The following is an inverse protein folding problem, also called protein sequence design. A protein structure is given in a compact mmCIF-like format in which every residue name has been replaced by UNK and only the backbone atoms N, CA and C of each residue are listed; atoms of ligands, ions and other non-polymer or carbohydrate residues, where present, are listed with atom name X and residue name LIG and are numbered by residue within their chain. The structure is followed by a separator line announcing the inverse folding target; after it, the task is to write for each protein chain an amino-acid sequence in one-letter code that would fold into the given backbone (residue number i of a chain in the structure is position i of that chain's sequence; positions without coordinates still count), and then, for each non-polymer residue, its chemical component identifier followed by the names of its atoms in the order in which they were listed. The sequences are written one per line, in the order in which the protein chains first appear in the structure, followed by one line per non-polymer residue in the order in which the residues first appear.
data_IF_002875423511
#
_entry.id   IF_002875423511
#
_cell.length_a   1.000
_cell.length_b   1.000
_cell.length_c   1.000
_cell.angle_alpha   90.00
_cell.angle_beta   90.00
_cell.angle_gamma   90.00
#
_symmetry.space_group_name_H-M   'P 1'
#
loop_
_entity.id
_entity.type
_entity.pdbx_description
1 polymer ?
#
# COMPACT_ATOMS: atom_id res chain seq x y z
N UNK A 1 -6.81 -12.94 -29.82
CA UNK A 1 -7.14 -11.27 -30.23
C UNK A 1 -6.57 -10.41 -29.13
N UNK A 2 -5.46 -9.54 -29.83
CA UNK A 2 -4.64 -8.91 -28.92
C UNK A 2 -5.16 -7.52 -28.45
N UNK A 3 -5.48 -7.65 -26.72
CA UNK A 3 -5.45 -6.84 -25.74
C UNK A 3 -5.11 -5.20 -25.88
N UNK A 4 -6.11 -4.19 -25.85
CA UNK A 4 -5.01 -2.83 -26.24
C UNK A 4 -4.10 -2.62 -24.66
N UNK A 5 -2.93 -1.34 -25.55
CA UNK A 5 -1.49 -1.36 -24.48
C UNK A 5 -2.01 -1.26 -23.40
N UNK A 6 -3.67 -0.24 -23.07
CA UNK A 6 -3.94 0.09 -22.20
C UNK A 6 -3.83 -1.04 -20.60
N UNK A 7 -4.02 -2.47 -21.06
CA UNK A 7 -3.98 -3.17 -20.21
C UNK A 7 -2.51 -4.18 -19.58
N UNK A 8 -1.63 -3.69 -20.18
CA UNK A 8 -0.13 -3.81 -20.29
C UNK A 8 0.02 -2.50 -19.20
N UNK A 9 -0.26 -1.39 -19.57
CA UNK A 9 0.36 -0.31 -18.64
C UNK A 9 -0.03 -0.66 -16.95
N UNK A 10 -1.45 -1.16 -16.66
CA UNK A 10 -1.37 -1.43 -15.77
C UNK A 10 -1.21 -2.36 -14.71
N UNK A 11 -0.59 -3.55 -15.51
CA UNK A 11 0.79 -4.47 -14.92
C UNK A 11 1.99 -4.09 -14.43
N UNK A 12 2.47 -3.56 -15.07
CA UNK A 12 3.58 -2.83 -15.46
C UNK A 12 3.77 -1.40 -14.06
N UNK A 13 2.67 -0.87 -13.75
CA UNK A 13 2.48 -0.12 -13.08
C UNK A 13 2.30 -0.37 -12.02
N UNK A 14 1.67 -1.55 -11.12
CA UNK A 14 1.26 -2.37 -9.98
C UNK A 14 2.57 -2.73 -10.07
N UNK A 15 3.15 -3.27 -10.84
CA UNK A 15 4.81 -4.06 -10.76
C UNK A 15 5.44 -3.00 -9.85
N UNK A 16 5.93 -1.54 -10.10
CA UNK A 16 6.63 -0.72 -9.97
C UNK A 16 6.68 -0.44 -8.50
N UNK A 17 4.98 0.18 -8.36
CA UNK A 17 4.48 -0.02 -6.45
C UNK A 17 5.29 -1.31 -5.77
N UNK A 18 4.96 -2.09 -6.43
CA UNK A 18 5.13 -3.52 -5.57
C UNK A 18 6.95 -3.98 -5.53
N UNK A 19 7.42 -3.10 -6.23
CA UNK A 19 9.01 -3.41 -6.32
C UNK A 19 9.82 -2.64 -5.51
N UNK A 20 8.75 -1.25 -5.13
CA UNK A 20 9.21 -0.97 -4.10
C UNK A 20 9.07 -0.96 -3.18
N UNK A 21 8.29 -1.51 -2.97
CA UNK A 21 7.70 -2.59 -1.25
C UNK A 21 8.65 -3.69 -1.10
N UNK A 22 9.02 -4.23 -1.93
CA UNK A 22 10.75 -5.28 -2.13
C UNK A 22 11.72 -5.40 -2.04
N UNK A 23 11.99 -4.20 -1.54
CA UNK A 23 13.52 -3.59 -0.46
C UNK A 23 13.93 -3.41 0.87
N UNK A 24 12.23 -3.76 1.21
CA UNK A 24 12.47 -3.66 2.92
C UNK A 24 11.99 -4.69 3.46
N UNK A 25 13.13 -5.82 3.64
CA UNK A 25 13.06 -7.32 4.65
C UNK A 25 14.44 -7.04 4.76
N UNK A 26 15.30 -7.00 5.63
CA UNK A 26 16.17 -7.93 6.37
C UNK A 26 16.18 -7.56 8.41
N UNK A 27 15.74 -8.02 8.69
CA UNK A 27 16.39 -8.90 9.88
C UNK A 27 16.84 -7.21 11.53
N UNK A 28 15.98 -7.44 12.22
CA UNK A 28 15.93 -7.05 13.87
C UNK A 28 15.53 -8.06 14.71
N UNK A 29 16.25 -8.75 15.01
CA UNK A 29 16.69 -9.33 15.86
C UNK A 29 16.08 -9.05 17.42
N UNK A 30 15.59 -9.61 18.55
CA UNK A 30 14.73 -9.06 19.99
C UNK A 30 15.34 -8.73 20.46
N UNK A 31 14.62 -7.01 21.33
CA UNK A 31 15.15 -7.09 22.80
C UNK A 31 14.28 -6.15 23.17
N UNK A 32 13.47 -6.86 24.29
CA UNK A 32 12.15 -6.09 23.98
C UNK A 32 12.74 -4.75 25.70
N UNK A 33 11.84 -4.02 26.02
CA UNK A 33 11.79 -3.03 26.84
C UNK A 33 11.50 -2.05 26.49
N UNK A 34 9.95 -1.45 26.94
CA UNK A 34 9.23 -0.16 26.78
C UNK A 34 10.05 0.98 27.09
N UNK A 35 10.36 1.72 26.96
CA UNK A 35 10.66 3.14 27.27
C UNK A 35 11.15 3.90 26.24
N UNK A 36 9.41 4.98 25.83
CA UNK A 36 9.33 6.25 25.53
C UNK A 36 10.02 7.19 26.09
N UNK A 37 11.13 7.12 25.61
CA UNK A 37 12.27 8.67 25.75
C UNK A 37 11.90 9.38 24.46
N UNK A 38 11.28 10.42 24.93
CA UNK A 38 11.01 11.68 23.48
C UNK A 38 12.66 11.98 23.28
N UNK A 39 13.57 11.84 23.17
CA UNK A 39 14.65 12.58 23.14
C UNK A 39 14.85 13.51 21.93
N UNK A 40 14.73 14.66 22.44
CA UNK A 40 14.63 16.43 21.95
C UNK A 40 16.34 16.75 21.58
N UNK A 41 16.96 16.07 20.28
CA UNK A 41 18.17 16.03 19.93
C UNK A 41 18.47 17.88 19.72
N UNK A 42 19.24 17.98 20.77
CA UNK A 42 19.84 19.52 21.20
C UNK A 42 21.12 19.78 20.63
N UNK A 43 21.38 20.32 19.23
CA UNK A 43 22.32 21.24 19.15
C UNK A 43 23.26 21.23 18.26
N UNK A 44 24.14 21.10 17.30
CA UNK A 44 24.81 20.98 16.75
C UNK A 44 24.36 21.94 15.20
N UNK A 45 25.14 23.26 15.61
CA UNK A 45 24.53 24.35 14.78
C UNK A 45 24.31 24.04 13.09
N UNK A 46 23.27 24.53 12.68
CA UNK A 46 23.10 24.24 10.64
C UNK A 46 22.84 23.09 10.25
N UNK A 47 21.39 22.78 10.26
CA UNK A 47 20.91 22.02 8.87
C UNK A 47 19.34 22.29 9.08
N UNK A 48 18.98 22.58 7.89
CA UNK A 48 17.25 22.96 8.10
C UNK A 48 16.33 21.96 7.27
N UNK A 49 16.56 21.10 8.46
CA UNK A 49 15.18 20.21 8.73
C UNK A 49 14.78 20.23 9.72
N UNK A 50 13.51 19.73 9.83
CA UNK A 50 12.28 19.58 11.21
C UNK A 50 12.23 17.99 10.76
N UNK A 51 11.79 17.32 11.82
CA UNK A 51 11.60 15.97 11.55
C UNK A 51 10.96 15.77 13.35
N UNK A 52 9.43 15.30 12.71
CA UNK A 52 8.94 14.64 14.12
C UNK A 52 8.18 13.07 13.81
N UNK A 53 8.87 12.42 14.15
CA UNK A 53 8.16 10.79 14.10
C UNK A 53 8.83 9.59 15.06
N UNK A 54 8.79 8.26 15.10
CA UNK A 54 9.18 7.42 15.85
C UNK A 54 10.50 7.36 15.60
N UNK A 55 10.91 7.21 14.22
CA UNK A 55 12.48 7.59 13.69
C UNK A 55 12.64 8.55 13.08
N UNK A 56 13.83 9.10 13.04
CA UNK A 56 14.49 9.90 11.63
C UNK A 56 15.91 9.44 11.26
N UNK A 57 16.26 9.48 10.08
CA UNK A 57 17.36 8.98 10.08
C UNK A 57 17.67 9.41 8.79
N UNK A 58 18.61 9.40 8.53
CA UNK A 58 19.33 10.35 7.09
C UNK A 58 21.02 9.35 6.49
N UNK A 59 21.34 9.78 5.39
CA UNK A 59 22.24 8.85 4.94
C UNK A 59 23.63 10.48 4.69
N UNK A 60 23.32 11.82 5.11
CA UNK A 60 23.51 12.78 4.84
C UNK A 60 23.74 12.88 3.60
N UNK A 61 23.71 12.13 2.15
CA UNK A 61 24.22 12.04 0.98
C UNK A 61 22.99 12.44 0.12
N UNK A 62 22.25 11.40 0.07
CA UNK A 62 20.92 10.63 -0.48
C UNK A 62 19.74 11.43 -0.32
N UNK A 63 19.34 11.07 1.14
CA UNK A 63 18.08 11.14 2.06
C UNK A 63 17.94 11.58 3.43
N UNK A 64 16.80 12.20 3.80
CA UNK A 64 15.72 12.27 5.20
C UNK A 64 14.81 11.18 5.38
N UNK A 65 14.16 10.31 6.11
CA UNK A 65 13.05 9.93 6.29
C UNK A 65 12.76 9.93 7.63
N UNK A 66 11.27 10.43 8.08
CA UNK A 66 10.86 10.16 8.99
C UNK A 66 9.75 8.90 9.06
N UNK A 67 9.82 8.12 9.82
CA UNK A 67 9.55 7.31 9.96
C UNK A 67 8.56 6.75 11.20
N UNK A 68 7.41 6.52 10.95
CA UNK A 68 6.45 6.06 11.87
C UNK A 68 5.51 4.70 11.60
N UNK A 69 6.15 3.92 10.99
CA UNK A 69 5.25 3.01 10.56
C UNK A 69 4.65 2.17 11.81
N UNK A 70 3.29 1.62 12.00
CA UNK A 70 3.23 0.67 12.78
C UNK A 70 4.20 -0.71 12.89
N UNK A 71 4.52 -1.25 14.16
CA UNK A 71 4.59 -2.53 14.04
C UNK A 71 3.23 -3.82 14.01
N UNK A 72 3.88 -5.08 13.18
CA UNK A 72 3.38 -5.89 13.06
C UNK A 72 2.64 -6.90 14.41
N UNK A 73 1.17 -6.98 14.00
CA UNK A 73 0.64 -7.55 15.06
C UNK A 73 1.23 -8.77 15.60
N UNK A 74 0.86 -9.27 17.07
CA UNK A 74 1.38 -10.20 17.54
C UNK A 74 0.92 -11.62 16.50
N UNK A 75 2.26 -12.43 16.32
CA UNK A 75 1.41 -14.37 15.60
C UNK A 75 0.73 -14.94 17.17
N UNK A 76 -0.08 -15.17 16.75
CA UNK A 76 -0.66 -16.33 17.71
C UNK A 76 0.20 -17.86 17.70
N UNK A 77 0.14 -18.05 18.72
CA UNK A 77 0.53 -19.34 19.19
C UNK A 77 -0.09 -20.56 19.89
N UNK A 78 -1.53 -20.15 19.81
CA UNK A 78 -2.49 -20.76 20.83
C UNK A 78 -3.75 -20.30 20.02
N UNK A 79 -4.49 -21.36 19.44
CA UNK A 79 -5.91 -21.49 18.74
C UNK A 79 -6.72 -21.19 19.11
N UNK A 80 -6.77 -20.76 20.75
CA UNK A 80 -7.70 -19.95 21.25
C UNK A 80 -8.11 -18.43 20.71
N UNK A 81 -6.65 -17.56 19.91
CA UNK A 81 -6.51 -16.27 19.82
C UNK A 81 -6.27 -16.25 18.46
N UNK A 82 -7.14 -14.96 18.04
CA UNK A 82 -6.61 -14.83 16.14
C UNK A 82 -5.48 -14.20 16.00
N UNK A 83 -4.65 -14.09 15.29
CA UNK A 83 -3.27 -13.13 15.09
C UNK A 83 -3.67 -12.05 15.78
N UNK A 84 -3.01 -11.03 16.30
CA UNK A 84 -3.58 -9.84 16.74
C UNK A 84 -3.46 -8.66 15.73
N UNK A 85 -4.31 -7.31 16.14
CA UNK A 85 -3.97 -6.75 14.80
C UNK A 85 -2.71 -5.75 14.84
N UNK A 86 -2.12 -5.75 13.05
CA UNK A 86 -1.61 -4.55 13.20
C UNK A 86 -1.62 -3.23 13.68
N UNK A 87 -0.37 -2.91 14.54
CA UNK A 87 -0.51 -1.66 15.27
C UNK A 87 -0.49 -0.08 14.02
N UNK A 88 -1.76 0.62 14.26
CA UNK A 88 -1.32 1.65 13.23
C UNK A 88 -0.22 2.44 13.27
N UNK A 89 -0.22 3.10 12.13
CA UNK A 89 1.20 4.15 12.19
C UNK A 89 0.86 5.37 12.97
N UNK A 90 2.00 6.30 13.35
CA UNK A 90 1.78 7.02 14.56
C UNK A 90 2.06 8.57 13.09
N UNK A 91 1.74 9.87 13.54
CA UNK A 91 2.64 11.04 12.59
C UNK A 91 4.23 11.15 12.66
N UNK A 92 4.02 11.12 11.44
CA UNK A 92 5.55 11.78 10.56
C UNK A 92 5.05 12.57 9.57
N UNK A 93 6.35 13.28 10.39
CA UNK A 93 6.73 14.89 9.99
C UNK A 93 7.66 15.10 9.34
N UNK A 94 7.99 15.68 8.10
CA UNK A 94 9.18 16.04 8.08
C UNK A 94 9.36 16.98 7.08
N UNK A 95 10.30 18.33 7.49
CA UNK A 95 10.57 19.59 6.96
C UNK A 95 11.58 19.79 6.21
N UNK A 96 11.59 20.46 4.84
CA UNK A 96 12.76 20.82 4.43
C UNK A 96 12.74 22.41 4.66
N UNK A 97 13.78 22.99 4.96
CA UNK A 97 14.09 24.48 5.27
C UNK A 97 14.81 25.30 4.83
N UNK A 98 15.62 24.45 4.01
CA UNK A 98 17.40 24.53 3.81
C UNK A 98 17.71 24.29 2.38
N UNK A 99 18.80 24.65 2.00
CA UNK A 99 19.22 24.45 0.55
C UNK A 99 20.52 23.47 0.11
N UNK A 100 19.55 21.92 0.69
CA UNK A 100 20.02 21.06 0.68
C UNK A 100 19.60 19.60 -0.34
N UNK A 101 20.42 19.42 -1.58
CA UNK A 101 19.97 18.09 -2.44
C UNK A 101 19.85 17.15 -1.67
N UNK A 102 18.81 16.90 -1.23
CA UNK A 102 18.58 15.39 -0.21
C UNK A 102 17.08 15.73 -0.26
N UNK A 103 16.64 14.27 -0.57
CA UNK A 103 15.36 13.99 -0.86
C UNK A 103 14.64 13.89 0.54
N UNK A 104 13.45 14.31 0.89
CA UNK A 104 12.63 13.80 2.01
C UNK A 104 11.68 13.08 1.80
N UNK A 105 11.42 12.19 3.30
CA UNK A 105 10.54 11.18 3.06
C UNK A 105 9.53 11.13 4.44
N UNK A 106 8.10 11.36 4.92
CA UNK A 106 7.18 11.16 5.71
C UNK A 106 6.62 9.55 5.16
N UNK A 107 6.56 8.65 6.41
CA UNK A 107 6.13 6.95 6.27
C UNK A 107 5.32 7.22 7.53
N UNK A 108 4.08 6.92 7.18
CA UNK A 108 3.34 6.45 8.57
C UNK A 108 2.15 5.29 8.12
N UNK A 109 3.26 4.15 7.72
CA UNK A 109 2.06 3.00 7.55
C UNK A 109 1.83 1.90 8.29
N UNK A 110 0.23 1.63 8.58
CA UNK A 110 0.00 0.85 9.52
C UNK A 110 0.99 -0.48 9.38
N UNK A 111 0.97 -1.22 10.24
CA UNK A 111 1.59 -2.77 10.52
C UNK A 111 0.78 -4.06 10.04
N UNK A 112 1.44 -5.35 9.60
CA UNK A 112 0.72 -6.33 9.23
C UNK A 112 0.01 -7.06 10.17
N UNK A 113 -1.12 -7.32 10.07
CA UNK A 113 -1.71 -8.38 10.74
C UNK A 113 -1.09 -9.17 11.45
N UNK A 114 -1.22 -10.19 12.79
CA UNK A 114 -0.31 -11.22 12.86
C UNK A 114 -0.57 -12.47 12.28
N UNK A 115 -0.25 -13.41 12.26
CA UNK A 115 -0.54 -14.80 11.69
C UNK A 115 -1.22 -15.16 13.10
N UNK A 116 -2.29 -16.03 12.60
CA UNK A 116 -3.25 -17.29 13.08
C UNK A 116 -2.39 -18.22 13.93
N UNK A 117 -2.83 -19.37 14.81
CA UNK A 117 -2.21 -20.31 14.74
C UNK A 117 -2.51 -21.64 14.42
N UNK A 118 -2.24 -22.97 14.21
CA UNK A 118 -2.43 -24.28 13.77
C UNK A 118 -3.17 -25.08 14.72
N UNK A 119 -4.25 -25.84 14.61
CA UNK A 119 -5.28 -26.42 14.98
C UNK A 119 -4.24 -27.36 15.83
N UNK A 120 -4.43 -27.75 17.53
CA UNK A 120 -3.66 -28.43 18.16
C UNK A 120 -2.79 -27.89 18.60
N UNK A 121 -2.15 -26.74 18.47
CA UNK A 121 -0.71 -25.87 18.74
C UNK A 121 -0.84 -25.99 20.41
N UNK A 122 -1.81 -26.25 21.53
CA UNK A 122 -1.84 -25.99 22.49
C UNK A 122 -1.26 -27.18 23.59
N UNK A 123 -1.72 -28.29 23.35
CA UNK A 123 -1.29 -29.43 23.54
C UNK A 123 -1.98 -29.70 24.73
N UNK A 124 -3.50 -29.45 24.59
CA UNK A 124 -4.34 -29.71 25.51
C UNK A 124 -6.10 -29.78 24.72
N UNK A 125 -5.33 -29.08 23.62
CA UNK A 125 -6.92 -29.54 23.29
C UNK A 125 -7.57 -30.04 21.42
N UNK A 126 -7.31 -31.17 21.40
CA UNK A 126 -6.94 -32.13 19.69
C UNK A 126 -8.22 -31.93 19.31
N UNK A 127 -8.76 -31.20 19.69
CA UNK A 127 -10.27 -30.36 18.71
C UNK A 127 -10.91 -29.41 19.03
N UNK A 128 -9.68 -28.55 19.02
CA UNK A 128 -9.59 -27.13 18.75
C UNK A 128 -9.27 -27.21 17.21
N UNK A 129 -9.88 -26.21 16.52
CA UNK A 129 -9.42 -25.73 15.27
C UNK A 129 -7.99 -24.52 15.34
N UNK A 130 -8.17 -24.42 13.66
CA UNK A 130 -7.05 -23.15 13.89
C UNK A 130 -7.38 -21.66 14.17
N UNK A 131 -6.71 -20.54 14.47
CA UNK A 131 -7.35 -19.80 14.40
C UNK A 131 -7.21 -18.41 13.44
N UNK A 132 -7.74 -17.37 13.12
CA UNK A 132 -8.25 -16.23 12.62
C UNK A 132 -6.67 -15.54 12.28
N UNK A 133 -6.02 -14.87 10.67
CA UNK A 133 -5.10 -13.64 10.89
C UNK A 133 -5.64 -12.45 11.53
N UNK A 134 -4.87 -11.49 11.62
CA UNK A 134 -4.84 -10.76 12.36
C UNK A 134 -5.44 -9.65 11.44
N UNK A 135 -5.85 -8.15 11.14
CA UNK A 135 -6.57 -7.37 10.48
C UNK A 135 -5.36 -6.57 10.41
N UNK A 136 -4.84 -5.76 9.14
CA UNK A 136 -3.70 -5.06 9.29
C UNK A 136 -3.66 -3.44 10.03
N UNK A 137 -2.91 -3.06 10.39
CA UNK A 137 -3.06 -1.70 10.87
C UNK A 137 -3.47 -0.47 9.78
N UNK A 138 -3.85 0.72 10.35
CA UNK A 138 -4.36 2.05 9.67
C UNK A 138 -3.09 3.00 9.52
N UNK A 139 -2.63 3.31 8.13
CA UNK A 139 -2.02 4.45 8.11
C UNK A 139 -2.17 5.45 8.94
N UNK A 140 -1.57 6.49 9.30
CA UNK A 140 -2.10 7.79 9.97
C UNK A 140 -1.43 8.79 8.80
N UNK A 141 -1.09 9.58 9.94
CA UNK A 141 -0.24 10.87 9.11
C UNK A 141 0.82 11.19 8.59
N UNK A 142 0.90 11.44 7.45
CA UNK A 142 2.34 11.54 7.01
C UNK A 142 2.57 13.08 6.02
N UNK A 143 3.36 14.36 6.71
CA UNK A 143 3.43 15.07 5.99
C UNK A 143 4.70 15.66 5.51
N UNK A 144 5.14 15.62 4.31
CA UNK A 144 6.31 15.55 3.94
C UNK A 144 6.55 17.46 3.13
N UNK A 145 6.79 18.46 3.46
CA UNK A 145 6.73 19.86 3.30
C UNK A 145 8.62 20.33 2.99
N UNK A 146 9.07 20.49 1.55
CA UNK A 146 9.57 21.12 1.27
C UNK A 146 9.45 22.97 1.01
N UNK A 147 10.41 23.59 1.43
CA UNK A 147 10.58 25.04 1.14
C UNK A 147 12.52 25.51 0.08
N UNK A 148 13.08 24.51 0.62
CA UNK A 148 14.42 24.66 0.54
C UNK A 148 14.67 23.98 -1.48
N UNK A 149 15.75 23.65 -1.65
CA UNK A 149 16.24 23.57 -2.67
C UNK A 149 16.32 22.08 -3.08
N UNK A 150 16.06 21.03 -3.70
CA UNK A 150 15.98 19.57 -3.99
C UNK A 150 16.68 19.11 -4.90
N UNK A 151 17.87 18.58 -5.30
CA UNK A 151 18.31 18.38 -6.87
C UNK A 151 18.68 16.63 -7.22
N UNK A 152 18.12 16.30 -7.60
CA UNK A 152 18.64 14.57 -7.95
C UNK A 152 18.96 14.26 -9.13
N UNK A 153 20.77 14.02 -9.36
CA UNK A 153 21.55 14.28 -10.41
C UNK A 153 20.90 12.91 -11.42
N UNK A 154 21.30 12.96 -12.56
CA UNK A 154 21.78 11.67 -13.34
C UNK A 154 22.45 10.41 -13.16
N UNK A 155 22.24 9.76 -13.28
CA UNK A 155 22.88 8.38 -12.60
C UNK A 155 23.18 8.17 -10.55
N UNK A 156 22.14 8.73 -10.41
CA UNK A 156 22.16 8.58 -8.72
C UNK A 156 21.87 7.24 -8.75
N UNK A 157 23.20 6.46 -7.65
CA UNK A 157 22.71 5.19 -7.62
C UNK A 157 21.26 4.46 -6.80
N UNK A 158 20.84 5.28 -6.52
CA UNK A 158 19.46 4.53 -5.93
C UNK A 158 18.10 5.79 -6.54
N UNK A 159 17.39 5.07 -7.57
CA UNK A 159 16.34 6.00 -7.90
C UNK A 159 15.68 6.75 -6.66
N UNK A 160 15.14 7.61 -6.37
CA UNK A 160 14.32 8.73 -5.34
C UNK A 160 13.42 9.66 -5.99
N UNK A 161 12.79 10.14 -5.63
CA UNK A 161 11.75 10.73 -5.83
C UNK A 161 11.89 12.15 -4.46
N UNK A 162 11.69 13.46 -5.01
CA UNK A 162 12.21 14.44 -3.79
C UNK A 162 11.72 14.97 -2.65
N UNK A 163 10.17 14.95 -3.12
CA UNK A 163 9.27 14.91 -1.37
C UNK A 163 8.29 13.62 -1.63
N UNK A 164 8.03 13.25 -0.30
CA UNK A 164 7.26 11.64 -0.75
C UNK A 164 6.90 11.35 1.21
N UNK A 165 5.21 11.72 0.76
CA UNK A 165 4.55 11.27 2.23
C UNK A 165 3.74 9.83 2.00
N UNK A 166 3.89 9.04 2.97
CA UNK A 166 3.46 7.90 2.29
C UNK A 166 2.83 7.25 3.76
N UNK A 167 1.52 7.11 3.75
CA UNK A 167 0.36 6.86 4.80
C UNK A 167 -0.27 6.02 4.70
N UNK A 168 0.38 4.23 4.11
CA UNK A 168 -0.37 3.18 3.47
C UNK A 168 -1.42 2.10 4.84
N UNK A 169 -2.16 1.89 4.40
CA UNK A 169 -2.54 0.65 5.75
C UNK A 169 -1.82 -0.43 5.23
N UNK A 170 -1.49 -1.43 6.76
CA UNK A 170 -0.93 -2.54 6.27
C UNK A 170 -2.00 -3.94 5.97
N UNK A 171 -0.89 -4.82 5.31
CA UNK A 171 -1.98 -5.96 5.04
C UNK A 171 -2.57 -6.87 6.19
N UNK A 172 -3.41 -7.17 5.70
CA UNK A 172 -3.73 -8.52 6.92
C UNK A 172 -2.85 -9.56 7.19
N UNK A 173 -3.20 -10.50 8.20
CA UNK A 173 -2.38 -11.64 8.71
C UNK A 173 -2.90 -12.61 8.38
N UNK A 174 -1.84 -13.52 7.76
CA UNK A 174 -2.69 -14.91 7.01
C UNK A 174 -2.96 -16.04 8.56
N UNK A 175 -4.27 -16.66 7.90
CA UNK A 175 -4.73 -17.48 8.79
C UNK A 175 -3.97 -19.17 9.21
N UNK A 176 -4.41 -19.96 9.21
CA UNK A 176 -3.85 -21.35 9.47
C UNK A 176 -4.67 -22.39 8.37
N UNK A 177 -4.13 -23.81 8.19
CA UNK A 177 -5.73 -24.86 7.66
C UNK A 177 -5.86 -25.32 9.02
N UNK A 178 -7.22 -25.99 8.65
CA UNK A 178 -8.08 -26.99 9.67
C UNK A 178 -7.24 -28.51 9.54
N UNK A 179 -8.20 -28.90 10.32
CA UNK A 179 -7.34 -30.55 10.94
C UNK A 179 -8.49 -31.14 11.12
N UNK A 180 -8.83 -32.54 10.66
CA UNK A 180 -9.43 -33.47 11.33
C UNK A 180 -10.55 -33.04 11.52
N UNK A 181 -11.83 -32.53 12.24
CA UNK A 181 -13.56 -32.13 12.03
C UNK A 181 -13.46 -30.85 11.62
N UNK A 182 -11.99 -29.98 12.34
CA UNK A 182 -12.12 -28.51 11.80
C UNK A 182 -11.38 -27.76 10.74
N UNK A 183 -12.67 -26.70 10.05
CA UNK A 183 -12.16 -26.48 9.33
C UNK A 183 -11.08 -25.30 9.04
N UNK A 184 -10.71 -24.46 7.88
CA UNK A 184 -9.69 -23.48 8.03
C UNK A 184 -10.45 -22.29 8.35
N UNK A 185 -9.02 -21.39 9.24
CA UNK A 185 -9.51 -20.63 9.96
C UNK A 185 -9.83 -19.04 8.68
N UNK A 186 -10.22 -17.78 8.52
CA UNK A 186 -10.05 -16.79 8.09
C UNK A 186 -9.01 -15.91 8.25
N UNK A 187 -8.92 -15.23 6.97
CA UNK A 187 -7.72 -14.29 6.99
C UNK A 187 -7.68 -13.21 7.22
N UNK A 188 -7.09 -12.27 8.01
CA UNK A 188 -7.10 -11.25 7.69
C UNK A 188 -7.71 -9.93 7.26
N UNK A 189 -8.04 -9.12 7.41
CA UNK A 189 -8.54 -8.11 6.23
C UNK A 189 -7.13 -6.89 6.12
N UNK A 190 -6.91 -6.22 4.98
CA UNK A 190 -6.28 -4.77 4.88
C UNK A 190 -6.81 -3.66 5.81
N UNK A 191 -5.61 -2.78 6.46
CA UNK A 191 -5.69 -1.49 7.16
C UNK A 191 -5.90 -0.80 6.20
N UNK A 192 -6.55 0.44 6.40
CA UNK A 192 -7.13 1.64 5.75
C UNK A 192 -6.27 2.47 5.46
N UNK A 193 -5.79 3.07 4.37
CA UNK A 193 -4.78 4.14 4.30
C UNK A 193 -5.08 5.25 5.32
N UNK A 194 -3.76 6.55 5.14
CA UNK A 194 -4.23 7.29 6.24
C UNK A 194 -4.28 8.83 5.27
N UNK A 195 -3.61 10.01 5.99
CA UNK A 195 -3.73 10.83 5.13
C UNK A 195 -2.25 11.33 4.98
N UNK A 196 -1.60 11.25 3.81
CA UNK A 196 -0.24 11.12 3.03
C UNK A 196 -0.12 13.17 2.28
N UNK A 197 0.51 13.64 3.14
CA UNK A 197 0.42 15.43 2.44
C UNK A 197 1.49 15.76 1.79
N UNK A 198 1.71 16.05 0.17
CA UNK A 198 3.62 16.36 -0.02
C UNK A 198 3.26 17.79 -0.51
N UNK A 199 4.30 18.78 -0.04
CA UNK A 199 4.26 20.48 0.22
C UNK A 199 5.41 20.75 -0.45
N UNK A 200 5.51 21.57 -1.29
CA UNK A 200 6.59 22.24 -2.07
C UNK A 200 6.33 23.82 -2.50
N UNK A 201 7.18 24.54 -1.72
CA UNK A 201 7.35 25.96 -2.03
C UNK A 201 8.15 26.36 -2.67
N UNK A 202 9.21 25.59 -2.56
CA UNK A 202 11.11 25.57 -3.36
C UNK A 202 11.43 24.83 -4.90
N UNK A 203 12.17 24.86 -5.18
CA UNK A 203 12.95 24.32 -6.10
C UNK A 203 12.91 22.81 -6.18
N UNK A 204 12.45 22.13 -7.14
CA UNK A 204 13.11 20.37 -7.48
C UNK A 204 13.39 20.16 -9.03
N UNK A 205 14.47 20.13 -9.23
CA UNK A 205 15.11 19.38 -10.13
C UNK A 205 15.41 17.92 -9.99
N UNK A 206 15.01 17.13 -11.02
CA UNK A 206 15.21 15.89 -11.06
C UNK A 206 15.68 15.06 -12.27
N UNK A 207 16.49 14.39 -12.24
CA UNK A 207 16.69 14.08 -14.27
C UNK A 207 17.32 12.45 -14.07
N UNK A 208 16.95 11.91 -12.71
CA UNK A 208 16.90 10.51 -13.03
C UNK A 208 15.50 9.85 -13.19
N UNK A 209 15.60 8.52 -13.66
CA UNK A 209 14.69 7.92 -14.18
C UNK A 209 13.60 7.15 -13.11
N UNK A 210 12.27 7.26 -13.09
CA UNK A 210 11.51 7.28 -12.34
C UNK A 210 11.50 7.94 -10.88
N UNK A 211 12.25 9.34 -10.89
CA UNK A 211 12.06 10.44 -10.17
C UNK A 211 11.40 11.40 -10.15
N UNK A 212 10.27 10.69 -9.30
CA UNK A 212 9.03 11.80 -9.41
C UNK A 212 9.51 13.40 -8.43
N UNK A 213 9.03 14.20 -8.52
CA UNK A 213 8.73 15.76 -8.17
C UNK A 213 8.54 15.55 -6.45
N UNK A 214 7.02 15.58 -6.35
CA UNK A 214 6.34 14.88 -5.63
C UNK A 214 5.32 14.05 -5.27
N UNK A 215 5.58 13.36 -4.49
CA UNK A 215 4.76 11.67 -4.09
C UNK A 215 3.77 11.26 -3.36
N UNK A 216 2.59 11.67 -3.49
CA UNK A 216 1.72 10.98 -2.31
C UNK A 216 0.91 9.58 -2.39
N UNK A 217 0.85 9.07 -1.26
CA UNK A 217 0.56 7.66 -1.25
C UNK A 217 -0.56 7.30 -0.12
N UNK A 218 -1.32 7.03 -0.05
CA UNK A 218 -2.84 6.52 0.94
C UNK A 218 -3.22 5.18 0.70
N UNK A 219 -2.45 4.31 0.41
CA UNK A 219 -3.17 3.05 -0.21
C UNK A 219 -3.78 2.37 1.13
N UNK A 220 -5.11 1.29 0.49
CA UNK A 220 -5.35 0.23 1.57
C UNK A 220 -4.44 -0.78 1.86
N UNK A 221 -4.64 -1.66 2.87
CA UNK A 221 -3.37 -2.61 3.00
C UNK A 221 -4.33 -3.47 2.17
N UNK A 222 -3.84 -4.88 1.38
CA UNK A 222 -4.16 -5.96 0.92
C UNK A 222 -4.78 -7.19 2.24
N UNK A 223 -5.62 -7.95 1.98
CA UNK A 223 -6.67 -8.89 2.10
C UNK A 223 -5.34 -10.06 2.30
N UNK A 224 -5.73 -11.06 3.57
CA UNK A 224 -5.07 -12.35 3.57
C UNK A 224 -5.58 -13.44 3.28
N UNK A 225 -4.90 -14.60 2.35
CA UNK A 225 -5.98 -15.69 2.80
C UNK A 225 -6.22 -16.57 4.10
N UNK A 226 -7.14 -16.95 3.68
CA UNK A 226 -7.71 -18.02 4.60
C UNK A 226 -6.79 -19.10 4.89
N UNK A 227 -7.54 -20.44 5.63
CA UNK A 227 -6.88 -21.47 5.86
C UNK A 227 -7.45 -22.51 5.06
N UNK A 228 -6.80 -23.65 4.78
CA UNK A 228 -7.07 -24.82 4.05
C UNK A 228 -8.02 -25.48 5.04
N UNK A 229 -9.42 -26.46 4.48
CA UNK A 229 -10.47 -27.13 4.78
C UNK A 229 -9.55 -28.27 5.50
N UNK A 230 -10.10 -28.64 6.44
CA UNK A 230 -10.07 -30.05 7.38
C UNK A 230 -10.85 -31.31 6.95
N UNK A 231 -10.35 -32.58 7.13
CA UNK A 231 -10.77 -33.78 6.76
C UNK A 231 -12.48 -33.71 6.71
N UNK A 232 -13.30 -33.14 7.51
CA UNK A 232 -14.67 -33.44 7.14
C UNK A 232 -15.34 -31.72 7.69
N UNK A 233 -14.61 -30.44 7.11
CA UNK A 233 -14.69 -29.11 6.57
C UNK A 233 -14.12 -28.14 5.84
N UNK A 234 -14.93 -27.13 6.06
CA UNK A 234 -14.86 -26.37 5.11
C UNK A 234 -13.54 -25.62 5.05
N UNK A 235 -13.23 -24.88 3.85
CA UNK A 235 -11.90 -24.08 3.87
C UNK A 235 -12.29 -22.35 4.69
N UNK A 236 -11.31 -21.74 5.15
CA UNK A 236 -11.50 -20.64 5.65
C UNK A 236 -11.84 -19.31 4.26
N UNK A 237 -12.50 -18.06 4.94
CA UNK A 237 -12.37 -17.60 4.05
C UNK A 237 -11.21 -16.49 3.63
N UNK A 238 -11.09 -16.07 2.45
CA UNK A 238 -10.22 -14.95 2.54
C UNK A 238 -10.13 -13.15 2.95
N UNK A 239 -9.59 -12.37 3.51
CA UNK A 239 -9.21 -11.22 4.09
C UNK A 239 -9.79 -10.35 2.88
N UNK A 240 -10.82 -9.10 3.47
CA UNK A 240 -11.11 -8.38 2.24
C UNK A 240 -9.86 -7.27 2.52
N UNK A 241 -9.98 -6.18 1.48
CA UNK A 241 -9.04 -5.45 1.54
C UNK A 241 -9.07 -4.18 2.10
N UNK A 242 -8.37 -3.15 2.61
CA UNK A 242 -8.49 -1.85 3.09
C UNK A 242 -9.07 -1.15 2.09
N UNK A 243 -9.44 -0.14 2.58
CA UNK A 243 -9.98 1.06 1.37
C UNK A 243 -8.79 2.29 1.94
N UNK A 244 -8.38 2.46 0.43
CA UNK A 244 -7.63 4.07 0.13
C UNK A 244 -7.91 5.23 1.10
N UNK A 245 -6.87 5.55 1.45
CA UNK A 245 -6.96 7.11 2.78
C UNK A 245 -7.02 8.40 1.75
N UNK A 246 -6.57 9.40 2.52
CA UNK A 246 -6.34 10.80 1.35
C UNK A 246 -4.51 10.95 1.20
N UNK A 247 -4.55 11.13 -0.08
CA UNK A 247 -3.25 11.68 -0.81
C UNK A 247 -3.32 12.96 -1.52
N UNK A 248 -2.54 13.80 -0.53
CA UNK A 248 -2.69 15.28 -0.86
C UNK A 248 -1.75 15.67 -1.41
N UNK A 249 -1.27 16.69 -2.87
CA UNK A 249 0.08 17.21 -3.10
C UNK A 249 -0.14 18.28 -3.21
N UNK A 250 0.86 19.71 -3.32
CA UNK A 250 0.47 20.89 -3.69
C UNK A 250 1.96 21.76 -3.62
N UNK A 251 2.22 22.22 -5.09
CA UNK A 251 3.07 22.90 -5.24
C UNK A 251 2.84 24.51 -5.64
N UNK A 252 3.42 25.29 -4.97
CA UNK A 252 2.93 26.70 -4.66
C UNK A 252 3.19 27.33 -5.74
N UNK A 253 3.02 28.94 -5.94
CA UNK A 253 2.82 29.98 -7.31
C UNK A 253 4.66 30.35 -7.22
N UNK A 254 5.12 30.08 -6.58
CA UNK A 254 6.49 30.65 -6.24
C UNK A 254 7.55 29.45 -6.74
N UNK A 255 7.03 28.19 -6.82
CA UNK A 255 7.95 26.91 -6.50
C UNK A 255 7.38 26.29 -8.40
N UNK A 256 9.18 25.62 -8.54
CA UNK A 256 9.45 24.94 -9.50
C UNK A 256 9.35 23.37 -9.54
N UNK A 257 9.02 23.13 -10.02
CA UNK A 257 9.23 21.01 -10.48
C UNK A 257 9.93 20.65 -11.68
N UNK A 258 11.09 20.35 -11.85
CA UNK A 258 11.42 20.04 -13.44
C UNK A 258 11.66 18.48 -13.04
N UNK A 259 11.52 17.60 -13.79
CA UNK A 259 11.99 16.13 -13.87
C UNK A 259 11.87 16.54 -15.47
N UNK A 260 13.09 15.20 -15.98
CA UNK A 260 14.10 14.65 -17.44
C UNK A 260 13.92 13.50 -17.17
N UNK A 261 13.80 12.52 -16.33
CA UNK A 261 14.02 11.48 -16.47
C UNK A 261 12.83 10.54 -17.18
N UNK A 262 13.09 9.05 -17.72
CA UNK A 262 11.38 8.81 -17.93
C UNK A 262 10.87 8.09 -16.48
N UNK A 263 9.39 8.27 -16.45
CA UNK A 263 8.15 7.32 -15.76
C UNK A 263 8.32 8.70 -14.52
N UNK A 264 9.09 10.16 -14.97
CA UNK A 264 9.46 11.24 -13.98
C UNK A 264 8.45 11.62 -14.00
N UNK A 265 6.99 11.48 -12.86
CA UNK A 265 6.26 12.60 -13.03
C UNK A 265 6.66 13.97 -11.96
N UNK A 266 6.36 15.52 -12.95
CA UNK A 266 6.35 16.04 -11.51
C UNK A 266 5.51 16.10 -10.25
N UNK A 267 3.98 15.78 -10.57
CA UNK A 267 3.63 14.99 -9.11
C UNK A 267 2.85 14.15 -9.60
N UNK A 268 2.99 12.88 -8.42
CA UNK A 268 2.62 11.64 -8.61
C UNK A 268 1.48 11.41 -6.97
N UNK A 269 0.37 10.96 -7.47
CA UNK A 269 -0.66 10.88 -6.18
C UNK A 269 -1.10 9.34 -6.32
N UNK A 270 -1.21 8.77 -5.36
CA UNK A 270 -1.95 7.43 -5.48
C UNK A 270 -2.76 6.96 -3.93
N UNK A 271 -3.93 6.73 -4.14
CA UNK A 271 -5.03 6.47 -3.08
C UNK A 271 -5.67 5.80 -3.48
N UNK A 272 -5.11 4.33 -3.65
CA UNK A 272 -5.52 2.83 -4.12
C UNK A 272 -6.33 2.29 -2.64
N UNK A 273 -7.35 1.65 -2.90
CA UNK A 273 -8.02 0.32 -2.64
C UNK A 273 -7.03 -0.79 -2.11
N UNK A 274 -7.02 -1.45 -1.05
CA UNK A 274 -6.55 -2.88 -1.23
C UNK A 274 -7.13 -4.10 -1.66
N UNK A 275 -6.48 -4.90 -2.69
CA UNK A 275 -6.87 -6.03 -3.06
C UNK A 275 -7.79 -7.05 -2.16
N UNK A 276 -8.69 -7.75 -2.29
CA UNK A 276 -9.07 -8.88 -1.62
C UNK A 276 -8.61 -9.86 -1.54
N UNK A 277 -8.54 -10.88 -0.98
CA UNK A 277 -7.80 -12.26 -0.44
C UNK A 277 -8.66 -13.36 -1.84
N UNK A 278 -8.21 -14.07 -1.99
CA UNK A 278 -8.62 -15.50 -2.75
C UNK A 278 -9.30 -16.35 -1.33
N UNK A 279 -10.54 -16.98 -1.62
CA UNK A 279 -11.08 -17.61 -0.89
C UNK A 279 -10.15 -19.21 -1.03
N UNK A 280 -10.01 -19.93 0.25
CA UNK A 280 -9.32 -21.39 -0.02
C UNK A 280 -10.06 -22.51 -0.22
N UNK A 281 -9.18 -23.37 -0.51
CA UNK A 281 -9.81 -24.78 -1.27
C UNK A 281 -9.46 -25.60 -0.04
N UNK A 282 -11.06 -26.52 -0.15
CA UNK A 282 -10.67 -27.27 0.98
C UNK A 282 -10.93 -28.69 0.77
N UNK A 283 -10.13 -29.03 -0.67
CA UNK A 283 -9.45 -30.53 -1.04
C UNK A 283 -10.58 -31.25 -0.58
N UNK A 284 -11.76 -31.48 -0.62
CA UNK A 284 -13.02 -32.29 -0.26
C UNK A 284 -14.04 -31.90 -0.33
N UNK A 285 -15.65 -32.19 -0.05
CA UNK A 285 -16.75 -31.66 -0.14
C UNK A 285 -17.79 -30.72 0.89
N UNK A 286 -16.99 -30.16 1.85
CA UNK A 286 -17.47 -29.62 2.36
C UNK A 286 -17.42 -27.58 2.38
N UNK A 287 -17.02 -27.26 1.36
CA UNK A 287 -17.45 -26.21 0.81
C UNK A 287 -15.72 -25.00 0.69
N UNK A 288 -16.02 -24.52 -0.22
CA UNK A 288 -14.52 -23.57 -0.28
C UNK A 288 -15.01 -22.50 0.14
N UNK A 289 -13.89 -21.89 0.57
CA UNK A 289 -13.80 -20.45 1.33
C UNK A 289 -13.73 -19.13 0.80
N UNK A 290 -14.68 -18.82 1.17
CA UNK A 290 -15.56 -17.42 0.47
C UNK A 290 -14.19 -16.26 0.20
N UNK A 291 -14.42 -15.32 -0.73
CA UNK A 291 -13.42 -14.89 -1.34
C UNK A 291 -13.16 -13.52 -0.54
N UNK A 292 -12.28 -12.56 -0.53
CA UNK A 292 -11.80 -10.71 0.19
C UNK A 292 -12.55 -9.97 -0.89
N UNK A 293 -13.41 -9.22 -0.41
CA UNK A 293 -14.10 -8.01 -1.25
C UNK A 293 -12.54 -6.89 -1.24
N UNK A 294 -12.80 -6.26 -2.84
CA UNK A 294 -11.60 -5.35 -3.03
C UNK A 294 -11.86 -4.01 -2.23
N UNK A 295 -10.89 -3.42 -1.76
CA UNK A 295 -11.02 -2.23 -0.92
C UNK A 295 -11.54 -0.87 -1.75
N UNK A 296 -12.06 -0.57 -1.58
CA UNK A 296 -12.56 1.14 -2.02
C UNK A 296 -11.48 1.91 -2.34
N UNK A 297 -11.59 2.64 -3.46
CA UNK A 297 -10.98 4.11 -3.57
C UNK A 297 -10.48 5.18 -2.42
N UNK A 298 -9.45 5.87 -2.25
CA UNK A 298 -9.46 6.84 -1.87
C UNK A 298 -9.64 8.39 -2.36
N UNK A 299 -9.09 9.59 -1.37
CA UNK A 299 -9.67 10.47 -1.67
C UNK A 299 -7.90 11.35 -2.32
N UNK A 300 -7.98 11.99 -3.39
CA UNK A 300 -7.04 12.76 -3.88
C UNK A 300 -7.30 14.16 -3.68
N UNK A 301 -6.39 14.94 -3.52
CA UNK A 301 -6.30 16.53 -3.79
C UNK A 301 -5.21 16.98 -4.29
N UNK A 302 -4.96 17.51 -5.45
CA UNK A 302 -3.33 17.97 -6.22
C UNK A 302 -4.14 19.04 -6.60
N UNK A 303 -2.98 20.18 -5.94
CA UNK A 303 -2.81 21.79 -6.34
C UNK A 303 -1.80 22.10 -7.17
N UNK A 304 -1.47 22.71 -8.24
CA UNK A 304 -0.50 23.37 -8.96
C UNK A 304 -0.60 24.86 -8.86
N UNK A 305 -0.07 25.78 -8.29
CA UNK A 305 -0.11 27.10 -8.35
C UNK A 305 1.11 27.74 -9.20
N UNK A 306 2.44 27.42 -8.93
CA UNK A 306 3.44 26.82 -9.68
C UNK A 306 3.94 26.50 -11.05
N UNK A 307 5.05 26.46 -10.77
CA UNK A 307 5.83 25.78 -12.54
C UNK A 307 5.82 24.38 -12.50
N UNK A 308 5.29 23.32 -13.76
CA UNK A 308 5.77 22.21 -13.45
C UNK A 308 6.11 21.38 -14.68
N UNK A 309 7.44 21.05 -14.88
CA UNK A 309 8.28 20.93 -16.45
C UNK A 309 8.83 19.32 -16.41
N UNK A 310 8.11 18.69 -17.46
CA UNK A 310 8.44 17.07 -17.01
C UNK A 310 8.75 16.52 -19.15
N UNK A 311 10.04 16.73 -18.65
CA UNK A 311 10.75 16.15 -20.39
C UNK A 311 11.21 14.90 -20.77
N UNK A 312 11.11 13.62 -19.79
CA UNK A 312 11.14 12.61 -20.08
C UNK A 312 9.82 11.99 -20.53
N UNK A 313 10.05 10.52 -21.02
CA UNK A 313 8.88 10.19 -21.97
C UNK A 313 8.25 9.19 -20.56
N UNK A 314 6.89 9.33 -20.71
CA UNK A 314 6.00 8.48 -20.04
C UNK A 314 5.73 9.20 -18.50
N UNK A 315 6.08 11.07 -18.97
CA UNK A 315 6.57 11.13 -17.54
C UNK A 315 5.42 12.72 -17.83
N UNK A 316 4.58 12.37 -16.86
CA UNK A 316 3.23 13.17 -16.55
C UNK A 316 3.47 14.60 -16.11
N UNK A 317 3.10 15.93 -16.44
CA UNK A 317 2.74 16.82 -15.26
C UNK A 317 2.25 16.32 -13.80
N UNK A 318 1.09 16.05 -13.73
CA UNK A 318 0.54 15.67 -13.20
C UNK A 318 -0.03 14.35 -13.33
N UNK A 319 0.20 13.05 -12.17
CA UNK A 319 -0.12 11.89 -12.94
C UNK A 319 -1.56 11.42 -11.32
N UNK A 320 -2.55 10.57 -11.19
CA UNK A 320 -2.99 10.74 -9.60
C UNK A 320 -4.28 9.30 -10.38
N UNK A 321 -4.27 8.61 -9.40
CA UNK A 321 -5.15 6.91 -9.54
C UNK A 321 -5.65 7.14 -7.83
N UNK A 322 -6.99 6.73 -7.76
CA UNK A 322 -7.81 6.59 -6.78
C UNK A 322 -8.78 5.33 -6.96
N UNK A 323 -8.32 4.34 -7.33
CA UNK A 323 -8.72 3.13 -8.27
C UNK A 323 -8.97 2.35 -7.03
N UNK A 324 -10.26 1.53 -7.03
CA UNK A 324 -10.69 0.73 -6.25
C UNK A 324 -9.66 -0.64 -6.03
N UNK A 325 -9.62 -1.45 -5.27
CA UNK A 325 -8.49 -2.79 -5.43
C UNK A 325 -9.66 -3.56 -6.23
N UNK A 326 -9.22 -5.22 -6.14
CA UNK A 326 -9.61 -6.13 -6.91
C UNK A 326 -10.37 -6.97 -5.90
N UNK A 327 -11.29 -7.61 -5.89
CA UNK A 327 -11.99 -8.78 -5.30
C UNK A 327 -11.07 -9.80 -5.13
N UNK A 328 -10.82 -10.74 -4.84
CA UNK A 328 -10.77 -12.24 -4.51
C UNK A 328 -11.34 -13.46 -5.28
N UNK A 329 -10.85 -14.15 -6.46
CA UNK A 329 -11.17 -15.24 -6.09
C UNK A 329 -12.24 -15.86 -5.29
N UNK A 330 -13.00 -16.80 -5.97
CA UNK A 330 -13.75 -18.04 -4.78
C UNK A 330 -12.74 -19.24 -5.01
N UNK A 331 -13.18 -19.81 -4.25
CA UNK A 331 -11.97 -20.99 -4.19
C UNK A 331 -12.90 -22.03 -4.92
N UNK A 332 -12.06 -22.78 -4.93
CA UNK A 332 -12.68 -24.13 -5.91
C UNK A 332 -12.75 -25.70 -4.71
N UNK A 333 -14.06 -26.46 -5.14
CA UNK A 333 -14.50 -27.33 -3.74
C UNK A 333 -14.56 -28.80 -5.11
N UNK A 334 -14.37 -29.93 -4.25
CA UNK A 334 -15.17 -31.04 -5.22
C UNK A 334 -16.82 -30.99 -5.45
N UNK A 335 -17.21 -30.57 -4.43
CA UNK A 335 -18.96 -29.79 -4.39
C UNK A 335 -19.12 -29.01 -5.19
N UNK A 336 -19.55 -27.40 -4.61
CA UNK A 336 -19.50 -26.64 -5.42
C UNK A 336 -18.74 -24.97 -5.03
N UNK A 337 -17.86 -25.12 -5.68
CA UNK A 337 -17.07 -23.80 -5.69
C UNK A 337 -17.76 -22.07 -5.15
N UNK A 338 -16.63 -21.64 -4.40
CA UNK A 338 -17.10 -20.23 -4.33
C UNK A 338 -17.15 -19.18 -4.83
N UNK A 339 -18.25 -18.19 -4.57
CA UNK A 339 -18.76 -17.09 -5.58
C UNK A 339 -16.95 -15.80 -5.55
N UNK A 340 -16.68 -15.33 -6.51
CA UNK A 340 -15.90 -14.47 -6.07
C UNK A 340 -16.56 -12.93 -5.87
N UNK A 341 -15.49 -12.50 -5.47
CA UNK A 341 -15.84 -10.88 -4.77
C UNK A 341 -15.72 -9.91 -5.56
N UNK A 342 -16.82 -9.11 -4.87
CA UNK A 342 -16.29 -7.52 -5.82
C UNK A 342 -15.47 -6.93 -5.47
N UNK A 343 -15.04 -6.53 -6.72
CA UNK A 343 -14.36 -5.12 -6.59
C UNK A 343 -14.95 -4.09 -6.09
N UNK A 344 -13.88 -3.23 -5.62
CA UNK A 344 -13.96 -2.11 -4.65
C UNK A 344 -14.33 -0.74 -6.10
N UNK A 345 -14.98 0.27 -5.57
CA UNK A 345 -15.52 0.90 -6.07
C UNK A 345 -14.20 2.18 -6.18
N UNK A 346 -14.26 2.77 -7.20
CA UNK A 346 -13.05 4.13 -7.56
C UNK A 346 -13.79 5.28 -6.11
N UNK A 347 -12.55 6.28 -5.92
CA UNK A 347 -11.97 6.96 -5.42
C UNK A 347 -12.96 7.97 -5.97
N UNK A 348 -12.14 9.44 -5.32
CA UNK A 348 -12.39 11.01 -6.17
C UNK A 348 -11.21 11.48 -5.55
N UNK A 349 -11.28 12.45 -6.91
CA UNK A 349 -10.00 13.02 -7.38
C UNK A 349 -10.31 13.89 -7.43
N UNK A 350 -9.83 14.95 -7.20
CA UNK A 350 -10.05 16.44 -6.98
C UNK A 350 -8.59 16.90 -7.78
N UNK A 351 -8.31 17.74 -9.44
CA UNK A 351 -6.98 18.36 -9.16
C UNK A 351 -7.40 20.06 -9.78
N UNK A 352 -6.56 20.81 -9.32
CA UNK A 352 -6.64 22.47 -9.37
C UNK A 352 -5.13 22.87 -10.19
N UNK A 353 -5.22 23.40 -11.33
CA UNK A 353 -3.96 23.61 -11.44
C UNK A 353 -4.48 25.58 -11.88
N UNK A 354 -3.48 26.70 -11.23
CA UNK A 354 -3.46 27.93 -11.89
C UNK A 354 -2.07 28.12 -12.39
N UNK A 355 -1.51 27.02 -12.13
CA UNK A 355 0.17 27.86 -12.64
C UNK A 355 0.64 26.87 -14.06
N UNK A 356 1.39 26.99 -14.22
CA UNK A 356 2.39 26.14 -15.77
C UNK A 356 2.11 24.86 -15.74
N UNK A 357 2.15 24.29 -16.54
CA UNK A 357 2.39 22.67 -16.88
C UNK A 357 3.15 22.42 -18.13
N UNK A 358 4.47 22.10 -18.24
CA UNK A 358 4.70 21.72 -19.83
C UNK A 358 5.03 20.60 -19.98
N UNK A 359 4.92 19.51 -20.77
CA UNK A 359 5.31 17.86 -20.98
C UNK A 359 5.91 17.82 -22.43
N UNK A 360 6.72 17.17 -22.16
CA UNK A 360 7.91 17.04 -23.44
C UNK A 360 8.30 16.11 -24.23
N UNK A 361 8.29 15.04 -23.39
CA UNK A 361 8.32 13.44 -23.98
C UNK A 361 7.62 12.90 -24.22
N UNK A 362 7.87 11.87 -24.79
CA UNK A 362 6.82 10.98 -25.57
C UNK A 362 5.77 10.31 -24.65
N UNK A 363 4.62 10.38 -25.30
CA UNK A 363 3.24 9.52 -24.44
C UNK A 363 3.27 10.26 -23.11
N UNK A 364 3.77 12.05 -22.73
CA UNK A 364 3.60 11.80 -21.71
C UNK A 364 2.51 13.45 -21.89
N UNK A 365 1.63 12.89 -20.84
CA UNK A 365 0.50 14.13 -20.36
C UNK A 365 0.54 14.62 -19.85
N UNK A 366 0.16 16.15 -20.23
CA UNK A 366 0.24 17.38 -18.96
C UNK A 366 -0.68 17.35 -17.75
N UNK A 367 -1.80 16.28 -17.86
CA UNK A 367 -2.06 15.89 -15.96
C UNK A 367 -3.17 14.82 -16.67
N UNK A 368 -3.18 13.65 -16.09
CA UNK A 368 -3.79 12.38 -15.99
C UNK A 368 -4.55 11.86 -14.79
N UNK A 369 -5.70 11.72 -14.57
CA UNK A 369 -6.59 11.05 -13.29
C UNK A 369 -6.94 9.95 -13.81
N UNK A 370 -7.06 9.22 -12.76
CA UNK A 370 -7.78 7.69 -13.34
C UNK A 370 -8.83 7.39 -11.51
N UNK A 371 -10.02 7.31 -11.40
CA UNK A 371 -11.10 6.63 -10.37
C UNK A 371 -11.38 5.53 -10.54
N UNK A 372 -10.97 4.76 -11.35
CA UNK A 372 -12.09 3.07 -11.62
C UNK A 372 -12.25 2.52 -10.55
N UNK A 373 -13.66 2.00 -10.67
CA UNK A 373 -13.56 0.71 -9.91
C UNK A 373 -12.43 -0.29 -9.94
N UNK A 374 -12.50 -1.15 -9.24
CA UNK A 374 -11.97 -2.74 -9.50
C UNK A 374 -12.36 -3.82 -9.76
N UNK A 375 -12.36 -4.68 -10.58
CA UNK A 375 -12.38 -5.98 -11.35
C UNK A 375 -13.16 -6.81 -9.98
N UNK A 376 -14.20 -7.33 -10.38
CA UNK A 376 -14.63 -8.45 -9.68
C UNK A 376 -13.47 -9.60 -9.17
N UNK A 377 -13.93 -10.59 -8.66
CA UNK A 377 -12.64 -11.94 -8.63
C UNK A 377 -13.88 -12.80 -9.40
N UNK A 378 -12.98 -13.77 -9.97
CA UNK A 378 -13.68 -15.31 -10.45
C UNK A 378 -14.31 -15.88 -9.43
N UNK A 379 -14.94 -16.63 -9.88
CA UNK A 379 -15.82 -17.74 -9.44
C UNK A 379 -15.01 -19.04 -8.87
N UNK A 380 -15.38 -19.90 -8.32
CA UNK A 380 -14.51 -21.44 -8.19
C UNK A 380 -14.90 -22.37 -8.70
N UNK A 381 -14.84 -23.10 -9.24
CA UNK A 381 -14.48 -24.36 -9.50
C UNK A 381 -15.83 -25.56 -8.86
N UNK A 382 -16.54 -25.83 -9.26
CA UNK A 382 -17.02 -27.15 -8.45
C UNK A 382 -16.71 -28.44 -9.31
N UNK A 383 -15.93 -29.76 -8.68
CA UNK A 383 -15.92 -30.63 -9.60
C UNK A 383 -16.97 -32.36 -9.15
N UNK A 384 -17.96 -31.65 -9.41
CA UNK A 384 -19.54 -32.69 -8.77
C UNK A 384 -19.22 -33.49 -10.18
N UNK A 385 -18.65 -34.50 -10.22
CA UNK A 385 -18.84 -35.62 -11.59
C UNK A 385 -20.15 -35.65 -12.20
N UNK A 386 -20.73 -35.25 -12.24
CA UNK A 386 -21.98 -34.88 -13.36
C UNK A 386 -23.02 -33.49 -13.38
N UNK A 387 -22.83 -32.51 -12.79
CA UNK A 387 -23.43 -31.56 -13.51
C UNK A 387 -22.55 -30.60 -12.82
N UNK A 388 -21.62 -29.65 -13.23
CA UNK A 388 -21.13 -28.81 -12.46
C UNK A 388 -21.63 -27.26 -12.77
N UNK A 389 -21.96 -26.57 -11.71
CA UNK A 389 -22.58 -25.43 -11.42
C UNK A 389 -21.21 -24.60 -11.20
N UNK A 390 -20.37 -23.88 -12.70
CA UNK A 390 -19.61 -22.80 -11.97
C UNK A 390 -20.26 -21.44 -11.03
N UNK A 391 -19.55 -21.09 -10.19
CA UNK A 391 -19.74 -20.28 -9.71
C UNK A 391 -19.47 -18.45 -10.18
N UNK A 392 -21.02 -18.45 -10.47
CA UNK A 392 -20.48 -16.93 -10.71
C UNK A 392 -19.97 -15.61 -9.93
N UNK A 393 -19.09 -15.06 -10.93
CA UNK A 393 -18.44 -12.91 -10.39
C UNK A 393 -18.82 -12.37 -11.10
#
# INVERSE_FOLDING_TARGET
MDLPIWVRAGEERSAQASRFLASTSLASVCLGGSLALLLSASGAAAQGFNCVATSCTTDNATWYTANSNGTQGTNSSDNDYPGGPGNPGVLAEIGNASVTAIAIYATSIGGLGGTGAEAGSDGGHFLNGPSDGGTGGAGNVADATNSGIISIPAGAATVRSAVNAIASGGDGGASQGGSGSNGGSDGGSGGIGGTATAFNSGNLTLVSNGASGLVSVANGGKGAMGGDGGFASGAGNGGGGGNGGTANATNTANATISTSGSDAAAMLLYALGGDGAKGEDPGNSYGAGSAGSGGKGGTIVAANDGMLISSGSSSAGIWTDASGGKGGAGGDDEGSGSAGAAGGIGGAVTLTNSGAITTSGDTSYGVGAAATGGHGGHGGFGDSGHDSMGSSG
#
